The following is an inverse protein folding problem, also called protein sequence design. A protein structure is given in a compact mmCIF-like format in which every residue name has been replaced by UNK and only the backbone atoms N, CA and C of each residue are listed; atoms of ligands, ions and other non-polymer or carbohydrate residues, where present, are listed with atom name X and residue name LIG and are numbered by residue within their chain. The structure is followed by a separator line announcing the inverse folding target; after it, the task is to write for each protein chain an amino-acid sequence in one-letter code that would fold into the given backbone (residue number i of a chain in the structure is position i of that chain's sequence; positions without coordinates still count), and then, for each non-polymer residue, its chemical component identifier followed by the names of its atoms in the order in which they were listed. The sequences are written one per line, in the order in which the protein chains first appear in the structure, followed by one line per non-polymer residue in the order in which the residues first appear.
data_IF_900365942406
#
_entry.id   IF_900365942406
#
_cell.length_a   1.000
_cell.length_b   1.000
_cell.length_c   1.000
_cell.angle_alpha   90.00
_cell.angle_beta   90.00
_cell.angle_gamma   90.00
#
_symmetry.space_group_name_H-M   'P 1'
#
loop_
_entity.id
_entity.type
_entity.pdbx_description
1 polymer ?
#
# COMPACT_ATOMS: atom_id res chain seq x y z
N UNK A 1 14.09 11.11 -7.08
CA UNK A 1 14.07 10.09 -7.07
C UNK A 1 13.71 9.19 -5.39
N UNK A 2 12.92 8.72 -5.11
CA UNK A 2 12.46 8.04 -3.67
C UNK A 2 12.99 6.56 -4.43
N UNK A 3 14.06 5.80 -3.72
CA UNK A 3 14.43 4.73 -4.40
C UNK A 3 13.32 3.57 -2.60
N UNK A 4 13.18 2.65 -2.73
CA UNK A 4 12.49 1.87 -2.19
C UNK A 4 13.26 0.55 -2.35
N UNK A 5 13.28 -0.05 -0.87
CA UNK A 5 14.01 -1.53 -0.53
C UNK A 5 13.02 -2.03 -0.15
N UNK A 6 12.97 -3.33 -1.22
CA UNK A 6 11.86 -4.35 -0.38
C UNK A 6 12.62 -5.62 -0.25
N UNK A 7 12.70 -6.05 0.80
CA UNK A 7 12.80 -7.11 1.28
C UNK A 7 11.72 -8.65 1.11
N UNK A 8 12.06 -9.94 0.69
CA UNK A 8 11.53 -10.63 1.05
C UNK A 8 12.11 -11.95 2.00
N UNK A 9 11.72 -11.41 2.97
CA UNK A 9 11.73 -12.12 4.37
C UNK A 9 12.11 -13.58 4.38
N UNK A 10 11.41 -14.41 4.17
CA UNK A 10 11.55 -16.02 3.66
C UNK A 10 12.72 -16.40 2.72
N UNK A 11 12.88 -16.06 1.74
CA UNK A 11 13.93 -15.87 0.77
C UNK A 11 15.78 -15.76 1.56
N UNK A 12 15.20 -14.58 2.43
CA UNK A 12 16.58 -13.93 3.47
C UNK A 12 16.75 -15.73 4.54
N UNK A 13 15.49 -15.48 5.22
CA UNK A 13 15.85 -16.81 6.23
C UNK A 13 16.59 -18.09 5.47
N UNK A 14 16.15 -18.54 3.96
CA UNK A 14 16.51 -19.59 3.36
C UNK A 14 17.93 -19.39 3.11
N UNK A 15 18.17 -18.25 2.37
CA UNK A 15 19.65 -18.04 2.30
C UNK A 15 20.92 -18.06 3.31
N UNK A 16 20.27 -17.37 4.46
CA UNK A 16 20.93 -18.09 5.66
C UNK A 16 21.41 -19.05 6.52
N UNK A 17 20.18 -19.89 6.39
CA UNK A 17 20.05 -20.95 6.49
C UNK A 17 20.89 -22.19 5.51
N UNK A 18 20.92 -21.69 4.16
CA UNK A 18 21.70 -22.56 3.15
C UNK A 18 23.38 -22.33 3.32
N UNK A 19 23.20 -20.80 3.88
CA UNK A 19 24.92 -19.92 4.29
C UNK A 19 25.35 -21.20 5.62
N UNK A 20 24.39 -21.27 6.23
CA UNK A 20 24.88 -22.30 7.65
C UNK A 20 25.73 -23.78 7.32
N UNK A 21 24.76 -23.96 6.28
CA UNK A 21 25.25 -25.56 6.10
C UNK A 21 26.02 -25.64 4.74
N UNK A 22 26.75 -24.39 4.52
CA UNK A 22 27.55 -24.26 3.11
C UNK A 22 28.80 -24.28 4.27
N UNK A 23 28.59 -23.82 5.40
CA UNK A 23 29.86 -23.14 6.36
C UNK A 23 30.17 -24.29 6.91
N UNK A 24 29.09 -25.16 7.80
CA UNK A 24 29.32 -26.73 8.17
C UNK A 24 29.72 -27.74 7.35
N UNK A 25 29.30 -27.72 6.32
CA UNK A 25 30.13 -28.53 5.06
C UNK A 25 31.50 -28.63 4.91
N UNK A 26 32.16 -27.26 4.45
CA UNK A 26 33.27 -26.95 4.46
C UNK A 26 34.37 -27.24 5.55
N UNK A 27 33.78 -26.99 6.85
CA UNK A 27 34.50 -27.43 8.40
C UNK A 27 34.22 -28.99 8.68
N UNK A 28 33.51 -30.02 8.04
CA UNK A 28 33.54 -30.56 7.73
C UNK A 28 34.82 -31.55 6.95
N UNK A 29 34.51 -30.90 5.76
CA UNK A 29 35.73 -31.30 4.71
C UNK A 29 36.92 -31.23 4.73
N UNK A 30 37.27 -29.30 5.99
CA UNK A 30 38.51 -29.48 6.08
C UNK A 30 38.85 -29.96 7.33
N UNK A 31 37.94 -30.57 7.85
CA UNK A 31 38.45 -31.34 9.40
C UNK A 31 38.86 -32.88 8.77
N UNK A 32 37.98 -33.34 7.72
CA UNK A 32 38.26 -34.90 6.93
C UNK A 32 39.23 -34.69 6.69
N UNK A 33 39.95 -33.95 5.84
CA UNK A 33 41.48 -33.26 5.53
C UNK A 33 42.72 -33.53 6.10
N UNK A 34 42.35 -32.53 7.34
CA UNK A 34 43.25 -32.45 8.21
C UNK A 34 44.46 -33.31 8.51
N UNK A 35 44.19 -34.61 8.87
CA UNK A 35 44.97 -35.71 9.21
C UNK A 35 45.92 -35.98 8.31
N UNK A 36 44.70 -36.79 6.78
CA UNK A 36 45.90 -37.36 5.54
C UNK A 36 46.70 -36.10 4.92
N UNK A 37 46.53 -34.57 5.41
CA UNK A 37 47.51 -33.99 4.12
C UNK A 37 48.71 -33.00 5.14
N UNK A 38 48.63 -33.47 6.57
CA UNK A 38 49.53 -32.70 7.49
C UNK A 38 50.37 -33.44 7.87
N UNK A 39 49.68 -34.64 8.18
CA UNK A 39 50.84 -35.77 8.55
C UNK A 39 51.35 -36.95 7.19
N UNK A 40 52.05 -36.10 6.25
CA UNK A 40 52.19 -36.70 5.09
C UNK A 40 53.50 -37.58 5.26
N UNK A 41 53.62 -38.64 4.69
CA UNK A 41 54.74 -39.93 4.77
C UNK A 41 55.87 -39.27 3.81
N UNK A 42 57.07 -39.83 3.46
CA UNK A 42 58.00 -39.50 2.88
C UNK A 42 57.99 -41.15 1.47
N UNK A 43 57.85 -40.54 0.51
CA UNK A 43 58.15 -41.56 -0.61
C UNK A 43 58.71 -42.68 -0.83
N UNK A 44 60.29 -42.03 -0.32
CA UNK A 44 61.32 -43.11 -0.39
C UNK A 44 62.16 -42.60 1.04
N UNK A 45 63.15 -43.11 1.68
CA UNK A 45 64.40 -43.11 2.59
C UNK A 45 65.11 -41.64 2.38
N UNK A 46 64.83 -41.42 0.92
CA UNK A 46 66.02 -40.27 0.73
C UNK A 46 65.62 -38.86 1.20
N UNK A 47 66.57 -37.51 1.78
CA UNK A 47 66.46 -36.66 1.92
C UNK A 47 65.17 -35.33 1.10
N UNK A 48 65.15 -36.01 -0.37
CA UNK A 48 64.63 -35.22 -1.23
C UNK A 48 63.00 -35.61 -1.12
N UNK A 49 62.88 -36.97 -0.79
CA UNK A 49 61.53 -37.30 -0.42
C UNK A 49 60.85 -36.93 0.80
N UNK A 50 61.64 -37.04 1.67
CA UNK A 50 61.40 -36.24 3.15
C UNK A 50 61.50 -34.54 3.12
N UNK A 51 61.92 -34.12 2.13
CA UNK A 51 62.18 -32.39 2.24
C UNK A 51 60.38 -31.80 1.25
N UNK A 52 60.42 -32.49 0.63
CA UNK A 52 58.83 -32.73 0.26
C UNK A 52 57.59 -32.51 0.60
N UNK A 53 57.62 -34.07 1.51
CA UNK A 53 56.67 -34.38 2.52
C UNK A 53 56.27 -33.20 3.62
N UNK A 54 57.57 -32.95 3.88
CA UNK A 54 57.59 -31.65 5.04
C UNK A 54 57.18 -30.11 4.42
N UNK A 55 57.33 -30.22 3.11
CA UNK A 55 56.87 -28.99 2.78
C UNK A 55 55.47 -29.35 2.07
N UNK A 56 54.76 -30.09 1.90
CA UNK A 56 53.32 -30.08 2.05
C UNK A 56 52.19 -30.29 3.08
N UNK A 57 53.33 -31.10 4.01
CA UNK A 57 52.72 -30.83 5.24
C UNK A 57 52.55 -29.50 5.91
N UNK A 58 53.61 -28.74 6.13
CA UNK A 58 53.55 -27.13 5.97
C UNK A 58 52.91 -25.99 5.18
N UNK A 59 52.58 -26.26 3.85
CA UNK A 59 51.22 -25.83 3.31
C UNK A 59 49.75 -26.52 3.93
N UNK A 60 50.18 -27.37 4.13
CA UNK A 60 48.46 -27.88 4.52
C UNK A 60 48.33 -27.73 6.14
N UNK A 61 49.12 -27.22 7.16
CA UNK A 61 49.13 -26.78 8.38
C UNK A 61 48.53 -24.97 8.14
N UNK A 62 49.23 -24.67 7.04
CA UNK A 62 48.79 -23.24 6.82
C UNK A 62 47.15 -22.97 6.07
N UNK A 63 47.43 -23.91 5.68
CA UNK A 63 45.70 -23.84 5.09
C UNK A 63 44.17 -24.06 5.74
N UNK A 64 45.02 -24.92 6.77
CA UNK A 64 43.76 -25.17 7.89
C UNK A 64 43.97 -23.81 9.23
N UNK A 65 45.41 -23.74 9.07
CA UNK A 65 45.17 -22.14 10.10
C UNK A 65 44.41 -21.17 9.80
N UNK A 66 44.21 -21.01 8.00
CA UNK A 66 43.55 -20.09 7.01
C UNK A 66 42.08 -20.33 7.00
N UNK A 67 41.75 -21.32 7.22
CA UNK A 67 40.61 -21.61 6.74
C UNK A 67 39.89 -21.79 8.80
N UNK A 68 40.48 -22.02 10.05
CA UNK A 68 39.99 -21.65 10.73
C UNK A 68 39.42 -19.82 10.61
N UNK A 69 40.30 -19.31 10.30
CA UNK A 69 40.00 -17.61 10.15
C UNK A 69 38.69 -17.61 9.49
N UNK A 70 38.61 -18.41 8.13
CA UNK A 70 37.73 -18.02 7.43
C UNK A 70 36.39 -18.65 7.86
N UNK A 71 36.32 -20.08 8.59
CA UNK A 71 35.29 -19.86 9.09
C UNK A 71 34.55 -18.89 10.15
N UNK A 72 35.35 -18.23 10.75
CA UNK A 72 35.05 -17.36 11.55
C UNK A 72 34.66 -15.77 11.14
N UNK A 73 35.29 -15.63 9.84
CA UNK A 73 34.44 -14.70 8.97
C UNK A 73 32.98 -15.30 8.20
N UNK A 74 32.90 -16.35 7.98
CA UNK A 74 31.62 -17.06 6.99
C UNK A 74 30.74 -16.91 8.34
N UNK A 75 31.21 -16.96 10.04
CA UNK A 75 30.35 -17.00 10.87
C UNK A 75 29.55 -15.74 11.36
N UNK A 76 30.39 -14.72 11.00
CA UNK A 76 30.04 -13.42 11.33
C UNK A 76 29.48 -12.62 10.16
N UNK A 77 30.10 -13.02 8.79
CA UNK A 77 28.99 -12.67 7.95
C UNK A 77 27.54 -13.16 7.98
N UNK A 78 27.26 -14.73 7.82
CA UNK A 78 25.32 -15.22 8.20
C UNK A 78 24.93 -14.89 9.82
N UNK A 79 25.44 -14.04 10.75
CA UNK A 79 25.12 -13.59 11.93
C UNK A 79 24.73 -12.10 11.58
N UNK A 80 25.61 -11.05 10.11
CA UNK A 80 25.53 -10.08 10.30
C UNK A 80 24.27 -9.68 9.05
N UNK A 81 24.00 -10.76 7.52
CA UNK A 81 22.80 -10.95 7.22
C UNK A 81 21.21 -11.10 7.97
N UNK A 82 21.80 -12.34 8.92
CA UNK A 82 20.60 -12.43 10.51
C UNK A 82 20.05 -11.42 10.88
N UNK A 83 21.34 -10.46 11.45
CA UNK A 83 20.59 -9.30 12.19
C UNK A 83 20.11 -8.30 11.22
N UNK A 84 20.61 -7.79 9.96
CA UNK A 84 20.37 -6.78 9.28
C UNK A 84 18.64 -7.64 8.65
N UNK A 85 18.51 -8.70 8.18
CA UNK A 85 17.17 -9.36 8.79
C UNK A 85 16.28 -8.68 8.86
N UNK A 86 16.67 -9.30 10.55
CA UNK A 86 15.43 -8.88 11.50
C UNK A 86 15.43 -7.11 11.20
N UNK A 87 16.30 -6.53 11.50
CA UNK A 87 16.32 -4.70 11.41
C UNK A 87 15.39 -3.95 10.63
N UNK A 88 15.51 -5.07 9.11
CA UNK A 88 14.52 -4.48 8.09
C UNK A 88 12.95 -4.83 8.60
N UNK A 89 12.76 -6.02 9.11
CA UNK A 89 10.92 -6.53 9.72
C UNK A 89 10.60 -5.80 10.92
N UNK A 90 11.80 -5.58 11.91
CA UNK A 90 11.31 -3.93 12.60
C UNK A 90 11.23 -3.11 11.90
N UNK A 91 11.75 -2.40 11.13
CA UNK A 91 11.39 -1.25 10.54
C UNK A 91 10.26 -1.49 9.82
N UNK A 92 9.42 -2.47 8.86
CA UNK A 92 8.39 -2.71 8.67
C UNK A 92 7.22 -2.30 9.50
N UNK A 93 7.59 -3.25 10.61
CA UNK A 93 6.53 -3.11 11.75
C UNK A 93 6.35 -1.91 12.47
N UNK A 94 7.93 -1.02 12.50
CA UNK A 94 7.40 0.40 12.76
C UNK A 94 6.64 1.32 12.14
N UNK A 95 6.35 1.38 10.71
CA UNK A 95 5.91 1.85 9.45
C UNK A 95 4.43 1.34 9.60
N UNK A 96 3.83 0.23 10.08
CA UNK A 96 2.54 -0.12 10.25
C UNK A 96 1.63 0.64 11.08
N UNK A 97 2.00 0.98 12.42
CA UNK A 97 1.24 1.34 12.99
C UNK A 97 0.89 2.59 12.92
N UNK A 98 1.68 3.33 12.38
CA UNK A 98 1.38 5.26 11.96
C UNK A 98 0.09 5.19 10.99
N UNK A 99 0.42 4.24 9.78
CA UNK A 99 -0.32 4.03 8.85
C UNK A 99 -1.93 3.82 9.15
N UNK A 100 -1.81 2.48 10.19
CA UNK A 100 -3.25 1.77 10.40
C UNK A 100 -3.89 2.79 10.99
N UNK A 101 -2.89 4.12 11.82
CA UNK A 101 -3.95 5.04 12.58
C UNK A 101 -4.49 6.07 11.55
N UNK A 102 -3.90 6.35 10.52
CA UNK A 102 -3.89 7.08 9.78
C UNK A 102 -5.67 7.08 8.79
N UNK A 103 -5.24 5.09 8.65
CA UNK A 103 -6.71 4.85 7.96
C UNK A 103 -7.71 4.77 9.26
N UNK A 104 -7.33 4.45 10.09
CA UNK A 104 -8.57 5.06 11.79
C UNK A 104 -9.17 5.88 11.48
N UNK A 105 -8.12 7.06 11.18
CA UNK A 105 -8.69 9.09 10.96
C UNK A 105 -9.29 9.05 10.37
N UNK A 106 -8.88 8.88 8.43
CA UNK A 106 -9.49 8.73 7.34
C UNK A 106 -11.09 7.99 7.70
N UNK A 107 -11.13 7.10 8.30
CA UNK A 107 -12.25 5.55 8.22
C UNK A 107 -13.51 6.64 8.92
N UNK A 108 -12.73 7.61 10.48
CA UNK A 108 -13.48 7.87 11.36
C UNK A 108 -13.95 9.13 10.62
N UNK A 109 -13.29 9.94 9.88
CA UNK A 109 -13.82 11.60 9.06
C UNK A 109 -14.99 11.04 8.21
N UNK A 110 -14.25 9.66 6.95
CA UNK A 110 -15.12 9.42 6.45
C UNK A 110 -16.90 9.05 7.35
N UNK A 111 -16.90 8.14 8.16
CA UNK A 111 -18.15 8.02 8.75
C UNK A 111 -18.70 8.88 9.23
N UNK A 112 -18.22 10.02 10.04
CA UNK A 112 -18.54 11.24 10.55
C UNK A 112 -19.42 12.08 9.13
N UNK A 113 -18.66 11.84 8.27
CA UNK A 113 -19.39 12.76 7.19
C UNK A 113 -20.61 11.99 6.35
N UNK A 114 -20.75 10.63 6.49
CA UNK A 114 -21.32 10.10 5.87
C UNK A 114 -23.26 10.32 5.97
N UNK A 115 -24.11 9.81 4.54
CA UNK A 115 -25.37 9.97 5.00
C UNK A 115 -25.53 9.39 5.83
N UNK A 116 -26.50 9.33 6.78
CA UNK A 116 -27.00 8.68 7.96
C UNK A 116 -25.96 8.61 9.09
N UNK A 117 -25.12 9.87 9.08
CA UNK A 117 -24.02 10.06 10.02
C UNK A 117 -24.35 10.36 11.13
N UNK A 118 -23.54 10.84 12.02
CA UNK A 118 -23.67 11.74 13.61
C UNK A 118 -24.64 13.03 13.23
N UNK A 119 -23.81 13.89 12.22
CA UNK A 119 -24.74 15.36 11.96
C UNK A 119 -25.66 14.90 11.63
N UNK A 120 -26.08 14.44 10.48
CA UNK A 120 -27.65 13.66 10.08
C UNK A 120 -28.33 13.12 10.86
N UNK A 121 -28.10 12.66 11.80
CA UNK A 121 -29.03 11.66 12.84
C UNK A 121 -29.14 12.97 14.29
N UNK A 122 -28.13 13.71 14.25
CA UNK A 122 -28.32 14.91 15.10
C UNK A 122 -29.00 16.51 14.51
N UNK A 123 -28.89 16.38 13.29
CA UNK A 123 -29.66 18.09 12.55
C UNK A 123 -30.68 17.34 11.61
N UNK A 124 -31.28 16.32 11.70
CA UNK A 124 -31.89 15.98 10.05
C UNK A 124 -31.06 16.17 8.75
N UNK A 125 -29.84 16.65 9.12
CA UNK A 125 -29.65 16.66 7.30
C UNK A 125 -28.27 16.66 7.06
N UNK A 126 -27.79 16.11 6.13
CA UNK A 126 -26.08 15.53 5.73
C UNK A 126 -25.73 16.05 5.92
N UNK A 127 -23.42 16.13 6.10
CA UNK A 127 -23.31 17.34 6.11
C UNK A 127 -22.73 17.51 4.55
N UNK A 128 -22.33 16.36 3.65
CA UNK A 128 -22.58 16.33 2.35
C UNK A 128 -23.18 15.89 1.75
N UNK A 129 -23.31 16.22 0.73
CA UNK A 129 -24.45 15.50 -0.29
C UNK A 129 -26.17 16.21 -1.21
N UNK A 130 -26.06 16.47 -2.54
CA UNK A 130 -27.13 16.84 -2.78
C UNK A 130 -28.78 16.60 -2.41
N UNK A 131 -29.63 17.33 -2.68
CA UNK A 131 -30.87 17.14 -1.65
C UNK A 131 -31.54 16.05 -2.52
N UNK A 132 -32.58 15.66 -1.87
CA UNK A 132 -33.48 14.45 -2.40
C UNK A 132 -34.17 15.28 -3.67
N UNK A 133 -34.48 15.20 -4.83
CA UNK A 133 -35.61 15.23 -6.29
C UNK A 133 -36.74 14.90 -5.62
N UNK A 134 -37.69 15.94 -5.80
CA UNK A 134 -39.08 15.33 -5.72
C UNK A 134 -39.68 15.08 -6.68
N UNK A 135 -40.66 14.14 -6.39
CA UNK A 135 -41.16 13.10 -7.60
C UNK A 135 -41.98 13.77 -8.87
N UNK A 136 -41.74 13.32 -10.04
CA UNK A 136 -42.02 14.31 -11.13
C UNK A 136 -43.65 13.77 -11.45
N UNK A 137 -44.98 14.83 -11.76
CA UNK A 137 -45.68 14.77 -11.83
C UNK A 137 -46.89 15.02 -10.11
N UNK A 138 -45.96 14.92 -9.62
CA UNK A 138 -46.93 15.33 -7.74
C UNK A 138 -46.69 16.39 -7.65
N UNK A 139 -45.84 17.41 -8.05
CA UNK A 139 -45.65 18.85 -7.49
C UNK A 139 -45.03 18.79 -6.15
N UNK A 140 -43.96 17.60 -5.78
CA UNK A 140 -43.34 17.53 -4.51
C UNK A 140 -42.12 18.24 -4.21
N UNK A 141 -41.91 18.90 -3.50
CA UNK A 141 -40.59 19.82 -3.21
C UNK A 141 -39.42 19.04 -2.95
N UNK A 142 -38.71 19.83 -3.52
CA UNK A 142 -37.45 19.23 -3.46
C UNK A 142 -37.00 19.13 -1.59
N UNK A 143 -36.28 18.49 -1.90
CA UNK A 143 -35.40 18.22 -0.25
C UNK A 143 -33.81 19.25 0.11
N UNK A 144 -33.75 19.53 0.90
CA UNK A 144 -32.57 20.80 1.41
C UNK A 144 -31.40 19.81 1.12
N UNK A 145 -30.66 20.39 0.29
CA UNK A 145 -28.61 20.19 0.63
C UNK A 145 -28.10 19.59 1.81
N UNK A 146 -26.90 19.21 1.74
CA UNK A 146 -26.46 19.34 3.12
C UNK A 146 -25.71 20.22 3.63
N UNK A 147 -25.28 20.41 4.57
CA UNK A 147 -25.45 21.50 5.25
C UNK A 147 -23.53 22.46 5.20
N UNK A 148 -22.58 21.26 4.22
CA UNK A 148 -21.28 21.87 3.75
C UNK A 148 -21.27 22.85 2.65
N UNK A 149 -21.50 20.90 1.96
CA UNK A 149 -21.46 20.71 0.41
C UNK A 149 -22.90 20.00 0.01
N UNK A 150 -23.23 21.18 -1.31
CA UNK A 150 -24.34 20.28 -1.72
C UNK A 150 -25.57 21.13 -2.33
N UNK A 151 -26.45 20.90 -3.32
CA UNK A 151 -26.91 21.39 -3.81
C UNK A 151 -28.62 21.10 -3.63
N UNK A 152 -29.68 22.10 -3.30
CA UNK A 152 -30.56 21.77 -2.78
C UNK A 152 -31.60 20.84 -4.27
N UNK A 153 -32.62 19.82 -4.23
CA UNK A 153 -32.92 18.91 -4.45
C UNK A 153 -34.04 19.35 -5.92
N UNK A 154 -34.35 19.11 -6.89
CA UNK A 154 -35.22 19.88 -7.80
C UNK A 154 -36.61 19.96 -7.38
N UNK A 155 -37.45 20.88 -7.38
CA UNK A 155 -39.15 20.32 -7.31
C UNK A 155 -39.49 19.84 -8.04
N UNK A 156 -40.32 18.55 -7.85
CA UNK A 156 -40.89 17.44 -8.78
C UNK A 156 -41.71 18.36 -9.65
N UNK A 157 -42.17 17.84 -10.94
CA UNK A 157 -43.41 18.59 -11.74
C UNK A 157 -44.51 18.22 -11.28
N UNK A 158 -45.59 19.22 -11.50
CA UNK A 158 -47.39 19.26 -11.48
C UNK A 158 -47.50 17.61 -12.41
N UNK A 159 -48.62 17.43 -11.53
CA UNK A 159 -49.38 16.63 -12.36
C UNK A 159 -50.45 17.73 -13.67
N UNK A 160 -50.76 17.06 -14.86
CA UNK A 160 -51.29 17.61 -15.78
C UNK A 160 -52.38 19.10 -15.05
N UNK A 161 -51.86 20.34 -14.80
CA UNK A 161 -53.23 21.60 -14.76
C UNK A 161 -52.55 21.72 -13.55
N UNK A 162 -51.53 21.13 -13.01
CA UNK A 162 -51.24 21.27 -11.35
C UNK A 162 -49.87 21.90 -11.40
N UNK A 163 -49.82 23.10 -10.37
CA UNK A 163 -48.22 23.49 -10.24
C UNK A 163 -47.01 22.66 -10.15
N UNK A 164 -45.70 22.86 -10.28
CA UNK A 164 -44.58 22.26 -9.61
C UNK A 164 -44.04 22.74 -7.98
N UNK A 165 -43.74 21.84 -7.89
CA UNK A 165 -43.27 21.65 -5.98
C UNK A 165 -41.76 22.51 -6.39
N UNK A 166 -41.61 23.55 -4.88
CA UNK A 166 -40.84 24.40 -5.08
C UNK A 166 -39.10 23.34 -4.51
N UNK A 167 -38.07 23.93 -5.26
CA UNK A 167 -36.49 23.34 -5.23
C UNK A 167 -36.93 23.72 -3.82
N UNK A 168 -35.74 22.74 -3.14
CA UNK A 168 -34.81 22.32 -2.34
C UNK A 168 -33.57 23.84 -1.89
N UNK A 169 -33.34 23.97 -0.62
CA UNK A 169 -32.32 25.12 -0.19
C UNK A 169 -31.43 24.69 -0.26
N UNK A 170 -29.84 25.19 -0.80
CA UNK A 170 -28.28 24.58 -0.53
C UNK A 170 -28.02 25.71 1.11
N UNK A 171 -26.81 25.24 2.00
CA UNK A 171 -26.50 26.28 3.04
C UNK A 171 -25.05 26.49 2.69
N UNK A 172 -24.20 26.24 2.64
CA UNK A 172 -22.60 26.69 2.98
C UNK A 172 -22.17 26.93 1.53
N UNK A 173 -22.20 25.54 0.70
CA UNK A 173 -21.64 25.98 -0.52
C UNK A 173 -22.53 24.78 -1.35
N UNK A 174 -22.99 25.20 -2.66
CA UNK A 174 -24.10 24.88 -3.27
C UNK A 174 -25.05 25.90 -3.78
N UNK A 175 -25.58 25.39 -4.75
CA UNK A 175 -26.72 25.94 -5.29
C UNK A 175 -28.30 25.43 -4.72
N UNK A 176 -28.89 26.12 -4.03
CA UNK A 176 -30.58 26.43 -3.90
C UNK A 176 -31.78 26.32 -5.48
N UNK A 177 -31.96 25.45 -5.66
CA UNK A 177 -33.18 24.90 -6.79
C UNK A 177 -34.18 26.14 -6.76
N UNK A 178 -34.41 27.32 -7.52
CA UNK A 178 -35.64 28.10 -7.92
C UNK A 178 -36.13 27.81 -9.18
N UNK A 179 -37.40 27.01 -9.10
CA UNK A 179 -38.14 27.28 -10.49
C UNK A 179 -38.76 28.79 -10.64
N UNK A 180 -38.38 29.20 -11.45
CA UNK A 180 -39.66 30.56 -11.41
C UNK A 180 -41.41 29.68 -12.03
N UNK A 181 -42.55 30.39 -11.54
CA UNK A 181 -43.49 29.44 -11.42
C UNK A 181 -43.81 29.20 -13.69
N UNK A 182 -44.16 27.73 -13.46
CA UNK A 182 -44.67 28.11 -14.98
C UNK A 182 -46.25 27.30 -14.57
N UNK A 183 -47.35 27.57 -15.19
CA UNK A 183 -48.49 26.82 -15.31
C UNK A 183 -48.24 26.73 -16.65
N UNK A 184 -48.51 24.93 -16.89
CA UNK A 184 -48.22 24.56 -18.10
C UNK A 184 -49.24 24.95 -19.04
N UNK A 185 -49.75 25.95 -19.81
CA UNK A 185 -50.67 26.75 -20.54
C UNK A 185 -50.99 25.99 -21.97
N UNK A 186 -51.94 25.02 -22.03
CA UNK A 186 -52.71 24.41 -23.11
C UNK A 186 -52.61 24.72 -24.39
N UNK A 187 -51.94 24.59 -25.56
CA UNK A 187 -52.21 25.01 -26.48
C UNK A 187 -51.65 25.49 -27.38
N UNK A 188 -49.82 25.43 -27.62
CA UNK A 188 -49.32 26.08 -28.44
C UNK A 188 -48.40 25.70 -29.45
N UNK A 189 -49.44 25.77 -30.90
CA UNK A 189 -49.20 25.16 -32.11
C UNK A 189 -47.45 24.99 -32.77
N UNK A 190 -47.18 24.04 -32.80
CA UNK A 190 -45.62 23.80 -33.43
C UNK A 190 -45.56 24.51 -34.32
N UNK A 191 -44.58 25.94 -34.24
CA UNK A 191 -44.16 26.48 -35.32
C UNK A 191 -43.70 28.09 -35.18
N UNK A 192 -42.50 27.90 -34.76
CA UNK A 192 -42.02 29.42 -34.50
C UNK A 192 -40.49 29.02 -35.51
N UNK A 193 -40.27 29.33 -36.54
CA UNK A 193 -39.09 29.06 -37.14
C UNK A 193 -37.92 29.72 -36.81
N UNK A 194 -36.94 28.81 -36.62
CA UNK A 194 -35.20 28.92 -36.27
C UNK A 194 -35.09 30.29 -37.58
N UNK A 195 -34.39 31.61 -37.02
CA UNK A 195 -33.81 32.32 -37.71
C UNK A 195 -32.65 32.33 -37.55
N UNK A 196 -31.29 32.24 -38.25
CA UNK A 196 -30.32 31.51 -38.49
C UNK A 196 -29.21 33.20 -38.41
N UNK A 197 -28.48 33.19 -37.03
CA UNK A 197 -28.04 34.55 -37.52
C UNK A 197 -26.25 33.88 -38.21
N UNK A 198 -26.10 34.85 -39.06
CA UNK A 198 -25.15 34.91 -39.98
C UNK A 198 -23.55 34.83 -39.09
N UNK A 199 -23.12 34.55 -39.57
CA UNK A 199 -21.51 34.29 -38.80
C UNK A 199 -20.43 35.88 -38.86
N UNK A 200 -20.37 36.16 -38.20
CA UNK A 200 -18.69 37.04 -37.82
C UNK A 200 -18.33 36.86 -36.68
#
# INVERSE_FOLDING_TARGET
MSSFVVIAHEALAAATANLTDIGAGIRAADAAAAGSTTSLAAAAADEVSAAISRLFAGYAQEYQALSAQTALFHAQFVQALTSGGFLYAAAEAANTSPLLSLQHGVQAVAAATAAGGPVEQLTGRPLFGDGTHGAPGTGQAGGPGGWLFGNGGNGGSGAPGQPGGNGGSAFLFGNGEFQPFGPSVPGVPSGWPLVPFPPF
#
